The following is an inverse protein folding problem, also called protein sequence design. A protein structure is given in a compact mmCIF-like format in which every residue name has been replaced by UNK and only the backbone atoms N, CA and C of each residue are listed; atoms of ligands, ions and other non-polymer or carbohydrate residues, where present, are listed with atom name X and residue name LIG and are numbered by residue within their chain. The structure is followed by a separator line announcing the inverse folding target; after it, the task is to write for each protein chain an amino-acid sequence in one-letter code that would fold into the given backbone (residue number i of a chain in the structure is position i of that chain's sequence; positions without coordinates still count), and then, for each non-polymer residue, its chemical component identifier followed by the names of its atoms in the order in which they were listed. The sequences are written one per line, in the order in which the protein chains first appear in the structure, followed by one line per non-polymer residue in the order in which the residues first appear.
data_IF_882320629143
#
_entry.id   IF_882320629143
#
_cell.length_a   1.000
_cell.length_b   1.000
_cell.length_c   1.000
_cell.angle_alpha   90.00
_cell.angle_beta   90.00
_cell.angle_gamma   90.00
#
_symmetry.space_group_name_H-M   'P 1'
#
loop_
_entity.id
_entity.type
_entity.pdbx_description
1 polymer ?
#
# COMPACT_ATOMS: atom_id res chain seq x y z
N UNK A 1 62.10 -31.55 23.30
CA UNK A 1 61.31 -32.10 22.54
C UNK A 1 59.83 -30.94 22.68
N UNK A 2 59.60 -30.36 22.75
CA UNK A 2 58.05 -28.80 22.98
C UNK A 2 57.20 -29.05 21.65
N UNK A 3 55.71 -29.64 22.14
CA UNK A 3 54.66 -30.12 21.02
C UNK A 3 54.13 -28.74 21.42
N UNK A 4 54.27 -28.11 20.13
CA UNK A 4 53.42 -26.99 20.28
C UNK A 4 52.33 -27.55 19.67
N UNK A 5 51.25 -27.31 20.18
CA UNK A 5 49.35 -27.63 19.85
C UNK A 5 48.93 -26.58 19.54
N UNK A 6 48.44 -26.10 17.92
CA UNK A 6 47.95 -25.19 17.42
C UNK A 6 46.44 -25.04 17.48
N UNK A 7 45.62 -24.36 18.82
CA UNK A 7 44.16 -24.60 18.58
C UNK A 7 43.64 -23.49 17.29
N UNK A 8 42.69 -23.80 16.83
CA UNK A 8 42.45 -23.28 15.43
C UNK A 8 40.93 -22.70 16.22
N UNK A 9 41.11 -21.41 16.73
CA UNK A 9 39.85 -20.80 16.91
C UNK A 9 39.07 -20.76 16.15
N UNK A 10 37.25 -20.82 15.85
CA UNK A 10 36.31 -20.95 14.71
C UNK A 10 35.72 -19.31 15.45
N UNK A 11 36.01 -18.17 14.35
CA UNK A 11 35.26 -17.42 14.53
C UNK A 11 34.08 -17.44 13.67
N UNK A 12 32.69 -17.45 14.68
CA UNK A 12 31.59 -17.73 14.03
C UNK A 12 31.03 -16.05 13.97
N UNK A 13 30.75 -15.66 12.89
CA UNK A 13 30.29 -14.50 12.08
C UNK A 13 28.44 -14.31 12.54
N UNK A 14 28.63 -13.12 14.15
CA UNK A 14 27.99 -12.83 14.56
C UNK A 14 27.32 -11.50 13.14
N UNK A 15 25.73 -11.93 12.57
CA UNK A 15 25.51 -11.24 11.67
C UNK A 15 24.45 -10.76 13.09
N UNK A 16 24.99 -9.66 12.97
CA UNK A 16 24.15 -8.04 13.49
C UNK A 16 23.45 -7.54 12.99
N UNK A 17 21.72 -8.01 13.11
CA UNK A 17 20.80 -7.90 12.40
C UNK A 17 20.61 -5.81 12.81
N UNK A 18 20.92 -5.03 11.43
CA UNK A 18 21.14 -3.86 11.86
C UNK A 18 19.71 -3.30 11.96
N UNK A 19 19.33 -2.84 13.08
CA UNK A 19 17.73 -2.33 12.97
C UNK A 19 18.00 -1.24 12.13
N UNK A 20 17.61 -0.92 10.80
CA UNK A 20 17.24 0.31 10.20
C UNK A 20 16.55 1.46 10.92
N UNK A 21 17.43 2.19 11.89
CA UNK A 21 16.80 3.33 12.04
C UNK A 21 16.82 4.16 11.27
N UNK A 22 14.94 4.76 11.39
CA UNK A 22 14.36 5.54 10.39
C UNK A 22 15.96 6.99 10.48
N UNK A 23 15.91 7.22 9.14
CA UNK A 23 16.60 7.97 8.13
C UNK A 23 15.90 8.83 8.67
N UNK A 24 16.19 10.06 9.14
CA UNK A 24 15.48 11.32 9.42
C UNK A 24 13.63 11.42 9.44
N UNK A 25 13.28 10.59 10.23
CA UNK A 25 11.65 10.43 10.37
C UNK A 25 11.27 9.35 9.32
N UNK A 26 12.01 9.17 8.33
CA UNK A 26 10.94 8.24 6.93
C UNK A 26 10.53 6.72 7.59
N UNK A 27 9.74 6.13 7.68
CA UNK A 27 9.62 4.86 7.86
C UNK A 27 9.80 3.98 6.77
N UNK A 28 9.39 5.12 5.56
CA UNK A 28 9.44 4.49 3.81
C UNK A 28 10.11 5.39 3.21
N UNK A 29 11.41 5.69 2.86
CA UNK A 29 11.91 6.13 2.07
C UNK A 29 11.91 5.98 0.62
N UNK A 30 11.92 7.32 -0.07
CA UNK A 30 11.96 7.16 -1.63
C UNK A 30 12.70 6.44 -2.27
N UNK A 31 13.95 5.83 -1.73
CA UNK A 31 14.33 4.93 -2.41
C UNK A 31 14.26 3.55 -2.03
N UNK A 32 13.08 3.27 -1.84
CA UNK A 32 12.32 2.32 -0.82
C UNK A 32 12.24 1.29 -2.50
N UNK A 33 12.15 2.11 -3.87
CA UNK A 33 11.81 1.06 -4.73
C UNK A 33 12.97 1.10 -6.09
N UNK A 34 14.28 1.78 -5.72
CA UNK A 34 15.60 1.95 -6.37
C UNK A 34 15.90 0.46 -6.94
N UNK A 35 15.59 -0.39 -5.83
CA UNK A 35 16.34 -2.33 -6.27
C UNK A 35 15.38 -3.06 -5.68
N UNK A 36 15.16 -4.18 -5.96
CA UNK A 36 14.82 -5.32 -5.36
C UNK A 36 15.48 -5.22 -3.71
N UNK A 37 16.37 -4.92 -3.72
CA UNK A 37 17.09 -5.78 -2.21
C UNK A 37 16.40 -4.35 -1.47
N UNK A 38 16.16 -2.92 -1.48
CA UNK A 38 15.62 -2.06 -0.89
C UNK A 38 14.58 -2.02 -0.99
N UNK A 39 13.55 -2.58 -2.04
CA UNK A 39 12.07 -3.21 -1.77
C UNK A 39 11.87 -3.75 -0.75
N UNK A 40 12.79 -5.24 -1.14
CA UNK A 40 12.71 -6.31 0.33
C UNK A 40 12.92 -5.89 1.58
N UNK A 41 13.67 -4.77 1.77
CA UNK A 41 13.63 -4.32 3.28
C UNK A 41 12.22 -3.56 3.82
N UNK A 42 11.54 -2.77 3.06
CA UNK A 42 10.44 -2.17 3.08
C UNK A 42 8.81 -2.80 2.94
N UNK A 43 9.40 -3.38 2.02
CA UNK A 43 7.86 -4.35 1.49
C UNK A 43 7.98 -6.03 1.37
N UNK A 44 6.77 -6.24 1.25
CA UNK A 44 6.25 -8.07 0.88
C UNK A 44 4.80 -7.83 -0.04
N UNK A 45 4.94 -8.58 -0.70
CA UNK A 45 4.03 -8.81 -1.70
C UNK A 45 2.72 -9.59 -1.45
N UNK A 46 1.81 -9.32 -2.10
CA UNK A 46 0.57 -10.35 -1.72
C UNK A 46 -0.04 -9.23 -0.85
N UNK A 47 -1.38 -9.52 -0.30
CA UNK A 47 -1.99 -8.59 1.11
C UNK A 47 -1.25 -9.71 2.00
N UNK A 48 -1.77 -8.89 3.50
CA UNK A 48 -1.43 -9.40 4.36
C UNK A 48 -1.54 -11.10 4.90
N UNK A 49 -2.95 -11.39 4.70
CA UNK A 49 -3.72 -12.23 4.57
C UNK A 49 -3.58 -13.61 3.33
N UNK A 50 -3.31 -12.99 2.35
CA UNK A 50 -3.05 -13.85 1.48
C UNK A 50 -3.16 -13.43 -0.19
N UNK A 51 -3.69 -14.11 -0.95
CA UNK A 51 -3.89 -13.76 -2.52
C UNK A 51 -4.82 -12.99 -3.05
N UNK A 52 -5.96 -13.11 -2.47
CA UNK A 52 -7.41 -12.76 -3.01
C UNK A 52 -7.65 -11.83 -1.65
N UNK A 53 -8.53 -10.50 -2.54
CA UNK A 53 -9.08 -9.57 -1.57
C UNK A 53 -10.06 -8.85 -2.98
N UNK A 54 -11.36 -8.79 -2.25
CA UNK A 54 -12.89 -8.46 -2.90
C UNK A 54 -12.75 -8.28 -4.41
N UNK A 55 -12.29 -8.80 -5.10
CA UNK A 55 -12.26 -8.82 -6.88
C UNK A 55 -12.09 -10.08 -7.74
N UNK A 56 -11.93 -10.07 -8.74
CA UNK A 56 -11.46 -11.32 -9.78
C UNK A 56 -10.24 -10.95 -9.99
N UNK A 57 -9.41 -10.36 -9.39
CA UNK A 57 -7.61 -10.84 -9.29
C UNK A 57 -7.20 -11.48 -8.63
N UNK A 58 -6.12 -12.58 -8.66
CA UNK A 58 -5.29 -13.23 -7.92
C UNK A 58 -3.85 -12.79 -7.63
N UNK A 59 -3.19 -12.39 -6.34
CA UNK A 59 -2.06 -11.87 -6.40
C UNK A 59 -0.92 -12.64 -6.32
N UNK A 60 -0.52 -12.10 -6.90
CA UNK A 60 1.57 -12.73 -7.38
C UNK A 60 2.01 -12.41 -7.73
N UNK A 61 3.92 -12.47 -6.90
CA UNK A 61 4.46 -11.77 -6.83
C UNK A 61 5.20 -11.19 -8.48
N UNK A 62 4.99 -12.33 -9.29
CA UNK A 62 5.58 -12.01 -10.55
C UNK A 62 4.99 -10.73 -11.27
N UNK A 63 3.85 -10.42 -10.69
CA UNK A 63 2.87 -9.38 -11.57
C UNK A 63 3.86 -8.02 -10.92
N UNK A 64 4.29 -7.83 -10.02
CA UNK A 64 4.88 -6.72 -9.65
C UNK A 64 6.63 -6.85 -9.72
N UNK A 65 6.98 -5.63 -10.53
CA UNK A 65 8.00 -5.12 -11.12
C UNK A 65 8.66 -3.68 -10.46
N UNK A 66 9.95 -4.33 -9.96
CA UNK A 66 10.60 -2.88 -9.18
C UNK A 66 12.09 -2.99 -9.81
N UNK A 67 12.39 -1.36 -9.28
CA UNK A 67 13.55 -1.29 -9.81
C UNK A 67 13.46 0.59 -10.66
N UNK A 68 14.94 1.39 -10.36
CA UNK A 68 14.89 2.95 -11.03
C UNK A 68 14.30 4.04 -10.19
N UNK A 69 13.82 3.47 -9.04
CA UNK A 69 12.72 4.37 -8.29
C UNK A 69 10.97 3.58 -8.29
N UNK A 70 10.90 3.03 -9.14
CA UNK A 70 9.54 2.67 -9.33
C UNK A 70 8.73 0.91 -9.09
N UNK A 71 7.65 0.88 -9.07
CA UNK A 71 7.37 -0.25 -8.63
C UNK A 71 6.08 -0.36 -9.97
N UNK A 72 5.72 -1.25 -10.70
CA UNK A 72 4.74 -1.40 -11.56
C UNK A 72 3.97 -2.91 -11.25
N UNK A 73 2.73 -2.67 -10.86
CA UNK A 73 1.80 -3.45 -10.77
C UNK A 73 1.18 -3.64 -11.96
N UNK A 74 1.03 -5.55 -12.60
CA UNK A 74 0.61 -5.69 -13.96
C UNK A 74 -0.43 -6.70 -13.59
N UNK A 75 -1.67 -6.20 -14.18
CA UNK A 75 -3.00 -7.41 -14.18
C UNK A 75 -2.95 -7.87 -15.85
N UNK A 76 -3.19 -8.98 -15.80
CA UNK A 76 -2.97 -9.96 -16.58
C UNK A 76 -4.70 -10.96 -16.87
N UNK A 77 -5.15 -10.82 -17.98
CA UNK A 77 -6.30 -11.78 -18.06
C UNK A 77 -5.88 -13.16 -17.92
N UNK A 78 -6.41 -13.85 -16.75
CA UNK A 78 -6.26 -15.80 -16.86
C UNK A 78 -7.73 -16.43 -16.77
N UNK A 79 -6.85 -17.59 -16.85
CA UNK A 79 -8.49 -18.59 -17.08
C UNK A 79 -7.76 -19.68 -16.27
N UNK A 80 -8.50 -20.94 -15.89
CA UNK A 80 -8.46 -22.19 -14.86
C UNK A 80 -7.95 -21.73 -13.27
N UNK A 81 -8.06 -20.05 -12.71
CA UNK A 81 -7.72 -20.26 -11.26
C UNK A 81 -8.93 -20.85 -10.46
N UNK A 82 -8.46 -21.56 -9.52
CA UNK A 82 -9.59 -21.99 -8.20
C UNK A 82 -9.92 -20.40 -7.95
N UNK A 83 -11.62 -20.55 -7.23
CA UNK A 83 -12.76 -19.49 -7.07
C UNK A 83 -11.55 -18.91 -6.05
N UNK A 84 -12.05 -18.06 -5.33
CA UNK A 84 -11.28 -17.27 -3.42
C UNK A 84 -12.35 -18.27 -3.06
N UNK A 85 -11.66 -18.26 -1.31
CA UNK A 85 -12.17 -19.20 -0.77
C UNK A 85 -14.01 -19.01 -0.67
N UNK A 86 -14.61 -17.11 -1.01
CA UNK A 86 -16.24 -16.49 -0.37
C UNK A 86 -16.64 -17.44 -2.10
N UNK A 87 -15.89 -17.95 -2.77
CA UNK A 87 -16.60 -18.46 -4.18
C UNK A 87 -16.33 -17.79 -5.49
N UNK A 88 -15.67 -16.34 -5.17
CA UNK A 88 -15.35 -15.22 -6.32
C UNK A 88 -14.74 -15.83 -7.25
N UNK A 89 -15.12 -15.71 -8.53
CA UNK A 89 -14.43 -16.11 -9.72
C UNK A 89 -13.23 -15.43 -9.95
N UNK A 90 -11.77 -15.80 -10.00
CA UNK A 90 -10.27 -15.34 -10.54
C UNK A 90 -10.57 -15.01 -11.99
N UNK A 91 -10.64 -13.81 -13.04
CA UNK A 91 -10.35 -13.69 -14.07
C UNK A 91 -8.96 -13.27 -14.11
N UNK A 92 -8.25 -12.44 -13.22
CA UNK A 92 -7.38 -12.05 -13.88
C UNK A 92 -6.05 -12.56 -12.37
N UNK A 93 -4.78 -12.59 -13.17
CA UNK A 93 -3.65 -12.86 -12.16
C UNK A 93 -3.21 -10.74 -12.19
N UNK A 94 -2.91 -10.36 -10.66
CA UNK A 94 -2.18 -9.08 -10.44
C UNK A 94 -1.37 -9.24 -9.24
N UNK A 95 -0.81 -7.81 -8.72
CA UNK A 95 -0.30 -7.85 -7.72
C UNK A 95 -0.41 -6.62 -7.19
N UNK A 96 -0.24 -7.11 -6.10
CA UNK A 96 -0.51 -6.51 -4.96
C UNK A 96 0.94 -5.82 -3.84
N UNK A 97 1.20 -5.01 -3.30
CA UNK A 97 2.56 -4.75 -2.33
C UNK A 97 1.72 -4.53 -1.03
N UNK A 98 2.67 -4.64 0.46
CA UNK A 98 1.79 -4.04 1.47
C UNK A 98 3.78 -3.92 2.14
N UNK A 99 3.75 -2.63 3.08
CA UNK A 99 4.58 -2.55 3.96
C UNK A 99 4.65 -3.52 4.70
N UNK A 100 5.76 -3.92 5.25
CA UNK A 100 6.42 -4.99 6.24
C UNK A 100 5.97 -3.57 8.05
N UNK A 101 6.15 -2.52 8.18
CA UNK A 101 5.77 -2.10 9.27
C UNK A 101 4.55 -1.83 9.14
N UNK A 102 4.11 -1.43 10.68
CA UNK A 102 2.69 -0.62 10.63
C UNK A 102 2.68 0.70 11.14
N UNK A 103 1.96 1.07 10.51
CA UNK A 103 1.80 2.30 10.49
C UNK A 103 0.33 3.05 12.07
N UNK A 104 0.79 3.31 13.16
CA UNK A 104 -0.15 3.53 14.08
C UNK A 104 -0.16 5.36 14.34
N UNK A 105 -0.89 5.85 14.29
CA UNK A 105 -0.98 7.21 14.82
C UNK A 105 -1.02 7.23 16.28
N UNK A 106 -0.09 8.07 16.50
CA UNK A 106 0.11 8.48 17.85
C UNK A 106 -0.72 10.07 18.21
N UNK A 107 -0.77 10.00 19.85
CA UNK A 107 -1.46 10.97 20.23
C UNK A 107 -0.68 12.19 19.83
N UNK A 108 -0.93 13.38 19.34
CA UNK A 108 -0.86 14.47 18.82
C UNK A 108 0.49 14.05 17.66
N UNK A 109 0.43 13.02 16.86
CA UNK A 109 1.61 12.60 15.94
C UNK A 109 0.72 12.31 14.59
N UNK A 110 1.63 11.15 13.94
CA UNK A 110 0.52 10.97 12.49
C UNK A 110 1.91 10.99 11.38
N UNK A 111 1.41 10.65 10.23
CA UNK A 111 2.10 10.26 9.26
C UNK A 111 1.75 11.41 7.78
N UNK A 112 2.66 11.67 6.90
CA UNK A 112 2.82 12.25 6.26
C UNK A 112 2.87 10.28 4.80
N UNK A 113 1.91 10.55 4.15
CA UNK A 113 1.65 9.32 2.38
C UNK A 113 2.03 10.49 1.38
N UNK A 114 3.09 10.35 0.90
CA UNK A 114 3.13 11.10 -0.48
C UNK A 114 4.05 10.11 -1.66
N UNK A 115 3.16 10.75 -2.97
CA UNK A 115 3.99 9.53 -4.18
C UNK A 115 3.35 10.36 -4.97
N UNK A 116 4.33 9.61 -6.78
CA UNK A 116 3.35 10.08 -7.49
C UNK A 116 2.71 8.68 -8.37
N UNK A 117 1.72 8.91 -8.77
CA UNK A 117 0.67 7.44 -9.39
C UNK A 117 0.33 7.70 -10.58
N UNK A 118 0.37 7.07 -10.99
CA UNK A 118 -0.37 6.74 -12.39
C UNK A 118 -1.24 5.28 -12.91
N UNK A 119 -2.75 5.71 -12.81
CA UNK A 119 -3.48 4.87 -12.71
C UNK A 119 -4.57 4.50 -13.67
N UNK A 120 -4.84 3.70 -13.99
CA UNK A 120 -5.98 3.22 -14.75
C UNK A 120 -7.47 3.52 -14.16
N UNK A 121 -8.51 4.38 -15.05
CA UNK A 121 -9.57 4.52 -14.64
C UNK A 121 -10.82 3.68 -15.59
N UNK A 122 -9.86 2.48 -16.33
CA UNK A 122 -11.18 2.15 -17.47
C UNK A 122 -11.86 0.96 -16.67
N UNK A 123 -12.97 0.62 -16.91
CA UNK A 123 -14.51 0.06 -16.39
C UNK A 123 -13.29 -1.25 -15.75
N UNK A 124 -13.71 -1.69 -15.10
CA UNK A 124 -13.35 -2.88 -14.51
C UNK A 124 -11.56 -3.26 -13.60
N UNK A 125 -11.23 -1.94 -14.01
CA UNK A 125 -9.75 -1.59 -13.37
C UNK A 125 -9.87 -1.47 -11.76
N UNK A 126 -9.48 -2.09 -10.83
CA UNK A 126 -9.28 -1.05 -9.57
C UNK A 126 -7.83 -1.31 -8.71
N UNK A 127 -7.14 0.02 -9.18
CA UNK A 127 -5.99 0.30 -8.80
C UNK A 127 -6.42 0.99 -7.24
N UNK A 128 -5.59 0.91 -6.07
CA UNK A 128 -6.15 1.37 -4.43
C UNK A 128 -4.77 1.27 -3.69
N UNK A 129 -4.82 2.64 -2.97
CA UNK A 129 -3.55 2.84 -1.83
C UNK A 129 -4.44 2.81 -0.58
N UNK A 130 -4.01 2.47 0.57
CA UNK A 130 -5.40 2.22 1.61
C UNK A 130 -4.41 1.62 2.84
N UNK A 131 -5.01 2.07 3.72
CA UNK A 131 -4.59 1.66 5.45
C UNK A 131 -5.91 1.10 5.88
N UNK A 132 -5.32 0.39 6.37
CA UNK A 132 -6.65 -0.67 7.29
C UNK A 132 -6.29 -1.45 8.33
N UNK A 133 -7.06 -1.64 9.36
CA UNK A 133 -6.52 -2.32 10.65
C UNK A 133 -5.91 -3.34 10.93
N UNK A 134 -4.73 -3.69 11.07
CA UNK A 134 -4.01 -4.80 11.23
C UNK A 134 -4.46 -6.08 12.05
N UNK A 135 -5.08 -5.73 13.00
CA UNK A 135 -5.54 -6.53 13.95
C UNK A 135 -7.31 -6.79 13.73
N UNK A 136 -7.65 -6.01 13.86
CA UNK A 136 -9.50 -5.56 13.42
C UNK A 136 -9.63 -5.10 12.14
N UNK A 137 -11.04 -5.06 11.49
CA UNK A 137 -11.48 -4.49 10.76
C UNK A 137 -12.78 -3.85 11.18
N UNK A 138 -13.78 -2.89 11.71
CA UNK A 138 -12.94 -1.46 11.05
C UNK A 138 -11.18 -1.40 12.18
N UNK A 139 -10.48 -0.67 11.73
CA UNK A 139 -10.35 0.75 10.83
C UNK A 139 -9.88 0.59 9.28
N UNK A 140 -10.80 1.74 8.47
CA UNK A 140 -10.11 1.72 7.27
C UNK A 140 -10.01 3.30 6.90
N UNK A 141 -8.92 3.55 5.79
CA UNK A 141 -8.61 4.80 5.02
C UNK A 141 -8.58 4.42 3.76
N UNK A 142 -9.09 4.76 2.64
CA UNK A 142 -8.63 4.77 1.28
C UNK A 142 -8.24 5.71 0.79
N UNK A 143 -7.01 5.85 1.19
CA UNK A 143 -5.73 6.95 0.53
C UNK A 143 -6.14 7.20 -0.76
N UNK A 144 -6.54 6.29 -1.57
CA UNK A 144 -6.52 6.49 -3.12
C UNK A 144 -7.33 5.15 -3.33
N UNK A 145 -8.56 5.83 -4.69
CA UNK A 145 -9.06 4.07 -5.14
C UNK A 145 -9.89 4.53 -6.77
N UNK A 146 -9.25 4.08 -7.61
CA UNK A 146 -9.58 4.41 -8.96
C UNK A 146 -10.55 2.99 -9.03
N UNK A 147 -12.13 3.31 -9.52
CA UNK A 147 -13.19 2.47 -10.02
C UNK A 147 -13.60 2.56 -10.96
N UNK A 148 -13.05 2.37 -12.39
CA UNK A 148 -13.35 2.09 -13.46
C UNK A 148 -14.07 3.60 -14.00
N UNK A 149 -14.06 4.47 -13.28
CA UNK A 149 -15.33 5.56 -13.42
C UNK A 149 -14.79 6.76 -13.83
N UNK A 150 -13.15 7.11 -14.41
CA UNK A 150 -12.70 8.13 -14.65
C UNK A 150 -12.22 9.11 -13.57
N UNK A 151 -12.49 8.62 -12.36
CA UNK A 151 -12.26 9.46 -11.04
C UNK A 151 -11.48 8.58 -10.20
N UNK A 152 -11.14 9.58 -9.20
CA UNK A 152 -10.17 8.99 -7.88
C UNK A 152 -11.32 9.49 -6.73
N UNK A 153 -11.07 8.11 -6.00
CA UNK A 153 -11.98 8.23 -4.78
C UNK A 153 -11.03 8.41 -3.23
N UNK A 154 -11.39 9.16 -2.20
CA UNK A 154 -10.53 9.33 -1.17
C UNK A 154 -11.53 8.81 -0.05
N UNK A 155 -11.76 7.94 0.17
CA UNK A 155 -12.88 7.58 1.47
C UNK A 155 -11.86 7.50 3.01
N UNK A 156 -12.74 7.56 4.11
CA UNK A 156 -12.32 7.11 5.52
C UNK A 156 -13.31 6.53 6.29
N UNK A 157 -13.64 5.35 7.17
CA UNK A 157 -14.31 4.60 7.72
C UNK A 157 -14.62 5.73 9.06
N UNK A 158 -15.44 6.61 8.70
CA UNK A 158 -16.21 7.36 9.68
C UNK A 158 -17.03 7.12 11.12
N UNK A 159 -17.64 8.03 11.77
CA UNK A 159 -18.44 7.08 12.55
C UNK A 159 -19.63 6.75 12.54
N UNK A 160 -19.74 5.00 13.23
CA UNK A 160 -20.49 4.02 13.04
C UNK A 160 -20.40 3.38 11.95
N UNK A 161 -19.08 3.36 11.25
CA UNK A 161 -18.50 2.72 10.34
C UNK A 161 -19.34 3.42 8.96
N UNK A 162 -19.96 4.52 8.69
CA UNK A 162 -19.85 4.93 7.40
C UNK A 162 -19.10 5.60 6.85
N UNK A 163 -19.07 5.19 5.56
CA UNK A 163 -18.17 5.42 4.76
C UNK A 163 -18.34 7.16 4.65
N UNK A 164 -16.91 7.97 4.54
CA UNK A 164 -16.81 9.56 3.98
C UNK A 164 -15.84 9.37 3.00
N UNK A 165 -16.88 9.82 1.79
CA UNK A 165 -15.93 9.53 -0.08
C UNK A 165 -16.29 10.59 -0.41
N UNK A 166 -15.01 11.12 -1.20
CA UNK A 166 -15.13 12.29 -2.21
C UNK A 166 -14.44 11.60 -3.46
N UNK A 167 -15.15 12.15 -4.52
CA UNK A 167 -14.77 11.36 -5.65
C UNK A 167 -14.79 12.63 -6.67
N UNK A 168 -13.37 12.53 -6.62
CA UNK A 168 -12.31 13.80 -8.14
C UNK A 168 -12.18 13.12 -9.35
N UNK A 169 -11.96 14.01 -10.65
CA UNK A 169 -11.81 13.74 -11.67
C UNK A 169 -10.25 13.15 -11.88
N UNK A 170 -10.13 12.40 -12.20
CA UNK A 170 -8.52 11.55 -12.70
C UNK A 170 -8.24 11.50 -13.69
N UNK A 171 -7.06 12.20 -14.61
CA UNK A 171 -6.60 12.23 -15.64
C UNK A 171 -5.88 10.77 -15.64
N UNK A 172 -6.02 9.72 -16.20
CA UNK A 172 -5.41 8.53 -16.25
C UNK A 172 -4.39 8.71 -17.51
N UNK A 173 -4.02 9.80 -18.09
CA UNK A 173 -2.96 9.76 -19.61
C UNK A 173 -1.72 10.51 -18.66
N UNK A 174 -1.55 10.80 -16.90
CA UNK A 174 -0.43 11.37 -16.26
C UNK A 174 0.08 10.87 -14.99
N UNK A 175 0.87 11.33 -14.73
CA UNK A 175 1.43 10.89 -13.66
C UNK A 175 0.56 12.31 -12.47
N UNK A 176 0.31 12.16 -11.28
CA UNK A 176 -0.30 12.56 -10.35
C UNK A 176 0.36 12.47 -8.77
N UNK A 177 0.73 13.32 -8.57
CA UNK A 177 1.31 13.38 -7.03
C UNK A 177 0.27 13.44 -5.79
N UNK A 178 0.53 12.03 -5.45
CA UNK A 178 -0.88 12.38 -3.88
C UNK A 178 -0.50 12.85 -2.70
N UNK A 179 -0.61 13.45 -1.90
CA UNK A 179 -0.64 13.74 -0.62
C UNK A 179 -1.29 13.58 0.72
N UNK A 180 -1.03 12.55 1.41
CA UNK A 180 -2.64 12.32 2.38
C UNK A 180 -1.61 12.52 3.98
N UNK A 181 -2.16 13.68 4.36
CA UNK A 181 -1.87 13.92 6.11
C UNK A 181 -3.01 13.79 6.58
N UNK A 182 -2.13 12.50 7.85
CA UNK A 182 -3.10 11.48 8.44
C UNK A 182 -2.08 11.79 9.61
N UNK A 183 -3.47 12.19 10.92
CA UNK A 183 -3.09 13.13 11.97
C UNK A 183 -3.79 12.87 13.01
N UNK A 184 -3.26 12.41 14.10
CA UNK A 184 -4.36 12.59 15.44
C UNK A 184 -5.48 13.81 15.69
N UNK A 185 -6.47 13.94 15.83
CA UNK A 185 -7.84 14.50 16.03
C UNK A 185 -7.97 15.22 17.25
N UNK A 186 -7.66 13.96 17.98
CA UNK A 186 -8.25 14.05 19.46
C UNK A 186 -7.92 13.18 20.66
N UNK A 187 -6.82 12.45 20.29
CA UNK A 187 -6.52 10.93 20.94
C UNK A 187 -7.50 9.77 20.41
N UNK A 188 -8.44 9.69 19.99
CA UNK A 188 -9.58 9.24 19.69
C UNK A 188 -9.80 8.17 18.11
N UNK A 189 -10.10 9.51 17.48
CA UNK A 189 -10.10 10.22 15.52
C UNK A 189 -8.90 10.20 15.15
N UNK A 190 -8.70 10.34 13.84
CA UNK A 190 -7.73 10.01 13.19
C UNK A 190 -8.57 11.58 12.06
N UNK A 191 -7.96 12.54 11.76
CA UNK A 191 -8.48 13.10 10.47
C UNK A 191 -7.01 12.82 9.16
N UNK A 192 -7.74 12.90 8.15
CA UNK A 192 -6.79 12.67 7.28
C UNK A 192 -7.12 13.68 5.88
N UNK A 193 -6.02 14.86 5.37
CA UNK A 193 -6.54 15.38 4.19
C UNK A 193 -5.96 14.68 3.49
N UNK A 194 -6.48 14.97 1.89
CA UNK A 194 -6.05 13.96 1.27
C UNK A 194 -5.72 15.23 -0.29
N UNK A 195 -4.58 15.70 -0.82
CA UNK A 195 -4.14 16.40 -1.90
C UNK A 195 -3.94 15.32 -3.02
N UNK A 196 -4.40 16.30 -3.87
CA UNK A 196 -3.86 15.69 -5.36
C UNK A 196 -3.22 17.05 -6.04
N UNK A 197 -1.69 16.73 -6.58
CA UNK A 197 -1.05 17.67 -7.42
C UNK A 197 -0.85 19.02 -6.56
N UNK A 198 -0.80 18.87 -5.08
CA UNK A 198 -0.72 19.99 -4.31
C UNK A 198 -2.05 20.83 -3.58
N UNK A 199 -3.08 20.41 -4.60
CA UNK A 199 -4.47 21.04 -3.69
C UNK A 199 -5.47 19.88 -3.03
N UNK A 200 -5.43 21.06 -1.85
CA UNK A 200 -6.75 19.99 -1.12
C UNK A 200 -8.22 19.46 -1.91
N UNK A 201 -8.15 18.40 -1.45
CA UNK A 201 -9.23 17.68 -2.21
C UNK A 201 -10.47 17.24 -1.32
N UNK A 202 -10.09 17.17 -0.40
CA UNK A 202 -11.08 16.68 1.17
C UNK A 202 -10.23 16.41 2.40
N UNK A 203 -10.99 17.00 3.48
CA UNK A 203 -10.45 16.91 5.06
C UNK A 203 -11.90 16.08 5.59
N UNK A 204 -11.49 14.39 5.87
CA UNK A 204 -12.02 13.55 6.78
C UNK A 204 -11.69 13.06 7.93
N UNK A 205 -12.53 12.72 8.45
CA UNK A 205 -12.49 11.81 10.23
C UNK A 205 -12.86 10.58 10.02
N UNK A 206 -11.47 10.23 10.16
CA UNK A 206 -11.68 8.16 10.34
C UNK A 206 -11.84 7.91 12.06
N UNK A 207 -13.08 7.23 12.03
CA UNK A 207 -13.70 7.14 13.85
C UNK A 207 -12.67 6.44 14.64
N UNK A 208 -12.22 6.26 16.03
CA UNK A 208 -11.89 5.49 16.59
C UNK A 208 -10.49 4.82 16.04
N UNK A 209 -9.54 5.60 15.74
CA UNK A 209 -8.49 5.25 14.84
C UNK A 209 -6.89 5.25 15.53
N UNK A 210 -7.26 6.71 16.33
CA UNK A 210 -5.50 6.73 16.87
C UNK A 210 -5.08 5.02 17.73
N UNK A 211 -4.09 5.16 18.03
CA UNK A 211 -3.28 4.02 18.49
C UNK A 211 -3.81 2.67 17.91
N UNK A 212 -4.23 2.11 16.90
CA UNK A 212 -4.42 1.15 16.18
C UNK A 212 -3.09 1.14 15.36
N UNK A 213 -2.57 -0.22 15.53
CA UNK A 213 -1.89 -0.50 14.27
C UNK A 213 -2.56 -0.69 12.78
N UNK A 214 -2.14 0.13 11.59
CA UNK A 214 -2.83 0.26 9.89
C UNK A 214 -1.41 -0.66 9.61
N UNK A 215 -1.99 -2.16 8.39
CA UNK A 215 -1.52 -1.80 7.51
C UNK A 215 -1.42 -0.85 6.67
N UNK A 216 -0.12 -0.90 5.58
CA UNK A 216 -0.33 0.04 4.63
C UNK A 216 -0.34 -0.93 3.14
N UNK A 217 -1.37 -0.82 2.25
CA UNK A 217 -1.37 -1.67 0.97
C UNK A 217 -1.42 -0.54 -0.09
N UNK A 218 -1.17 -1.49 -1.12
CA UNK A 218 -0.73 -0.55 -2.66
C UNK A 218 -1.20 -1.99 -3.39
N UNK A 219 -2.10 -2.40 -3.80
CA UNK A 219 -3.00 -3.27 -4.97
C UNK A 219 -3.41 -2.40 -6.20
N UNK A 220 -3.37 -3.46 -7.29
CA UNK A 220 -4.06 -3.22 -8.35
C UNK A 220 -5.44 -4.69 -8.70
N UNK A 221 -6.10 -4.36 -8.01
CA UNK A 221 -7.33 -5.44 -8.03
C UNK A 221 -8.16 -5.25 -9.27
N UNK A 222 -8.61 -5.82 -9.74
CA UNK A 222 -9.80 -5.98 -11.21
C UNK A 222 -11.42 -6.21 -10.89
N UNK A 223 -12.33 -5.47 -11.23
CA UNK A 223 -13.52 -6.04 -11.46
C UNK A 223 -14.34 -5.38 -10.12
N UNK A 224 -15.17 -6.69 -9.47
CA UNK A 224 -15.74 -6.13 -8.33
C UNK A 224 -16.35 -4.76 -7.90
N UNK A 225 -16.51 -3.80 -6.67
CA UNK A 225 -16.51 -2.21 -7.11
C UNK A 225 -16.08 -1.25 -8.31
N UNK A 226 -15.26 -1.98 -9.15
CA UNK A 226 -14.88 -0.78 -10.46
C UNK A 226 -15.48 -1.88 -11.23
N UNK A 227 -16.80 -2.45 -11.23
CA UNK A 227 -17.75 -3.12 -12.28
C UNK A 227 -17.13 -3.97 -13.11
N UNK A 228 -17.79 -4.86 -14.03
CA UNK A 228 -17.41 -5.97 -14.85
C UNK A 228 -18.21 -6.07 -16.11
N UNK A 229 -17.66 -6.29 -17.54
CA UNK A 229 -16.32 -6.92 -17.43
C UNK A 229 -14.96 -6.07 -17.50
N UNK A 230 -14.11 -6.34 -17.05
CA UNK A 230 -12.66 -5.85 -17.22
C UNK A 230 -11.94 -5.78 -18.31
N UNK A 231 -10.96 -5.43 -18.50
CA UNK A 231 -10.10 -5.54 -19.77
C UNK A 231 -9.92 -6.81 -20.21
N UNK A 232 -9.69 -7.08 -21.49
CA UNK A 232 -9.68 -8.51 -21.80
C UNK A 232 -8.12 -8.12 -22.80
N UNK A 233 -6.69 -7.31 -21.73
CA UNK A 233 -5.57 -7.29 -22.61
C UNK A 233 -4.80 -6.50 -21.06
N UNK A 234 -3.83 -7.24 -20.69
CA UNK A 234 -3.07 -6.48 -19.38
C UNK A 234 -2.81 -5.40 -19.42
N UNK A 235 -2.58 -4.66 -18.20
CA UNK A 235 -3.43 -3.14 -17.53
C UNK A 235 -1.68 -3.38 -16.35
N UNK A 236 -1.50 -1.85 -16.44
CA UNK A 236 -0.64 -1.37 -15.02
C UNK A 236 -1.29 -0.08 -14.49
N UNK A 237 -1.16 -0.43 -13.00
CA UNK A 237 -0.53 0.59 -12.14
C UNK A 237 0.93 0.70 -11.84
N UNK A 238 1.17 2.23 -11.72
CA UNK A 238 2.59 2.45 -11.35
C UNK A 238 2.50 3.68 -10.42
N UNK A 239 3.62 3.37 -9.63
CA UNK A 239 3.52 4.74 -8.42
C UNK A 239 5.29 4.73 -8.67
N UNK A 240 5.81 5.65 -8.13
CA UNK A 240 7.41 5.89 -7.92
C UNK A 240 7.45 7.30 -6.56
N UNK A 241 8.67 7.26 -6.48
CA UNK A 241 9.15 8.71 -5.16
C UNK A 241 8.54 8.10 -3.95
N UNK A 242 7.73 7.43 -3.53
CA UNK A 242 6.84 6.91 -2.11
C UNK A 242 7.81 7.14 -1.21
N UNK A 243 6.87 8.11 -0.21
CA UNK A 243 7.34 8.01 1.40
C UNK A 243 6.50 7.86 1.99
N UNK A 244 6.92 7.27 3.00
CA UNK A 244 5.98 7.27 4.90
C UNK A 244 7.13 8.26 5.67
N UNK A 245 6.54 9.66 6.03
CA UNK A 245 6.92 9.66 6.96
C UNK A 245 6.32 10.35 8.35
N UNK A 246 6.68 10.33 9.57
CA UNK A 246 6.65 10.19 10.74
C UNK A 246 6.80 11.40 11.37
N UNK A 247 5.46 11.76 12.10
CA UNK A 247 5.52 12.78 13.11
C UNK A 247 4.88 12.30 14.56
N UNK A 248 4.96 11.01 14.58
CA UNK A 248 4.98 10.51 15.64
C UNK A 248 6.19 10.58 16.30
N UNK A 249 6.73 11.18 17.91
CA UNK A 249 7.87 11.75 18.96
C UNK A 249 8.16 10.15 19.11
#
# INVERSE_FOLDING_TARGET
MLRLTLTAALLVPVSFAASLLPRDGYKIPSTSFDSQTTFNTYWAYNYPWGTDHNGAARMASPQVSVGGGQVTLTAAPTTGQAPTSDGLAIHYLSGTIYAKEYFTVAANGGYDFTGDFLASTAKGTWPAFWLTGANSWPPEIDLAEWKGSGKISFSSLGINNQWVTKDVTYNSASWHTLKMEVRDLNGVDVQTKFYMDGALQATQTGNAMAGKPLWLIMDYQMEGSSGSPGPTSSTTFALKGFTAYSYND
#
